data_IF_047094914199
#
_entry.id   IF_047094914199
#
_cell.length_a   1.000
_cell.length_b   1.000
_cell.length_c   1.000
_cell.angle_alpha   90.00
_cell.angle_beta   90.00
_cell.angle_gamma   90.00
#
_symmetry.space_group_name_H-M   'P 1'
#
loop_
_entity.id
_entity.type
_entity.pdbx_description
1 polymer ?
#
# COMPACT_ATOMS: atom_id res chain seq x y z
N UNK A 1 -11.19 -9.48 14.34
CA UNK A 1 -11.53 -9.47 13.52
C UNK A 1 -11.81 -10.33 12.69
N UNK A 2 -11.82 -11.37 12.30
CA UNK A 2 -11.24 -12.36 11.40
C UNK A 2 -11.79 -12.19 9.78
N UNK A 3 -12.93 -11.70 9.64
CA UNK A 3 -13.43 -10.87 8.14
C UNK A 3 -12.52 -10.41 7.91
N UNK A 4 -12.10 -9.09 8.73
CA UNK A 4 -11.43 -7.92 8.22
C UNK A 4 -9.64 -8.34 7.92
N UNK A 5 -8.99 -9.30 8.21
CA UNK A 5 -7.90 -10.02 8.62
C UNK A 5 -8.12 -10.56 7.24
N UNK A 6 -9.06 -11.57 7.18
CA UNK A 6 -8.87 -12.07 5.56
C UNK A 6 -8.79 -11.03 3.93
N UNK A 7 -10.21 -10.17 4.65
CA UNK A 7 -10.11 -9.35 3.42
C UNK A 7 -8.80 -8.46 2.99
N UNK A 8 -8.42 -8.17 4.16
CA UNK A 8 -6.98 -7.51 3.81
C UNK A 8 -5.66 -8.46 3.30
N UNK A 9 -5.44 -9.53 3.54
CA UNK A 9 -5.14 -10.76 3.38
C UNK A 9 -5.38 -10.82 1.84
N UNK A 10 -6.21 -11.10 1.19
CA UNK A 10 -6.58 -11.30 0.27
C UNK A 10 -6.09 -9.67 -0.58
N UNK A 11 -6.70 -8.80 -0.20
CA UNK A 11 -6.07 -7.86 -1.23
C UNK A 11 -4.43 -7.31 -1.54
N UNK A 12 -3.92 -7.69 0.13
CA UNK A 12 -2.11 -7.77 -0.07
C UNK A 12 -1.65 -8.65 -1.06
N UNK A 13 -2.32 -9.95 -1.22
CA UNK A 13 -1.49 -11.27 -1.76
C UNK A 13 -1.56 -10.95 -3.42
N UNK A 14 -2.99 -10.57 -3.52
CA UNK A 14 -3.22 -9.95 -4.89
C UNK A 14 -2.51 -8.30 -5.36
N UNK A 15 -2.33 -7.61 -4.44
CA UNK A 15 -2.03 -6.69 -4.97
C UNK A 15 -0.17 -6.83 -5.42
N UNK A 16 0.58 -7.99 -4.00
CA UNK A 16 1.65 -8.32 -4.68
C UNK A 16 1.90 -9.31 -5.90
N UNK A 17 0.77 -9.64 -6.16
CA UNK A 17 0.83 -10.85 -7.47
C UNK A 17 1.09 -9.90 -8.61
N UNK A 18 0.00 -8.79 -8.64
CA UNK A 18 0.31 -7.95 -9.52
C UNK A 18 1.55 -6.93 -9.81
N UNK A 19 1.90 -6.58 -8.56
CA UNK A 19 3.06 -5.77 -9.08
C UNK A 19 4.20 -6.60 -9.30
N UNK A 20 4.08 -8.08 -8.64
CA UNK A 20 5.40 -9.18 -9.68
C UNK A 20 4.74 -9.27 -11.15
N UNK A 21 3.76 -8.96 -11.49
CA UNK A 21 3.46 -9.55 -13.16
C UNK A 21 4.20 -8.73 -13.58
N UNK A 22 3.56 -7.15 -13.41
CA UNK A 22 3.79 -5.75 -13.95
C UNK A 22 5.81 -5.76 -13.70
N UNK A 23 6.10 -6.14 -12.67
CA UNK A 23 8.26 -5.91 -12.29
C UNK A 23 8.59 -6.90 -13.44
N UNK A 24 8.13 -8.16 -13.31
CA UNK A 24 9.12 -8.97 -14.33
C UNK A 24 8.47 -8.41 -15.64
N UNK A 25 7.43 -8.11 -16.34
CA UNK A 25 7.27 -7.14 -17.55
C UNK A 25 7.65 -6.11 -17.79
N UNK A 26 7.51 -5.18 -17.21
CA UNK A 26 8.65 -3.97 -17.44
C UNK A 26 9.51 -3.66 -16.27
N UNK A 27 10.28 -3.59 -16.11
CA UNK A 27 11.74 -3.57 -15.36
C UNK A 27 11.85 -2.52 -15.44
N UNK A 28 11.26 -1.83 -14.22
CA UNK A 28 11.55 -0.33 -14.15
C UNK A 28 12.67 -0.03 -13.19
N UNK A 29 14.05 0.59 -13.74
CA UNK A 29 14.92 1.34 -12.90
C UNK A 29 15.10 2.72 -12.82
N UNK A 30 14.82 3.19 -11.33
CA UNK A 30 15.21 4.70 -11.39
C UNK A 30 16.59 5.20 -11.13
N UNK A 31 17.30 5.54 -12.37
CA UNK A 31 18.36 6.57 -12.40
C UNK A 31 18.63 7.46 -11.97
N UNK A 32 17.52 8.27 -11.29
CA UNK A 32 17.57 9.66 -10.98
C UNK A 32 17.88 9.54 -9.40
N UNK A 33 18.71 8.68 -8.80
CA UNK A 33 19.45 9.19 -7.39
C UNK A 33 20.38 10.21 -7.13
N UNK A 34 19.49 11.33 -6.85
CA UNK A 34 21.49 12.02 -6.45
C UNK A 34 22.52 11.51 -5.92
N UNK A 35 23.53 11.21 -5.93
CA UNK A 35 25.03 10.04 -6.34
C UNK A 35 25.36 12.00 -4.97
N UNK A 36 25.50 12.51 -5.07
CA UNK A 36 26.03 14.10 -4.34
C UNK A 36 24.85 15.03 -3.67
N UNK A 37 25.73 14.04 -1.96
CA UNK A 37 24.61 15.46 -1.77
C UNK A 37 25.66 16.49 -1.30
N UNK A 38 24.68 18.06 -1.21
CA UNK A 38 26.24 18.50 -0.78
C UNK A 38 25.90 20.08 0.50
N UNK A 39 25.57 18.80 1.30
CA UNK A 39 25.42 18.83 2.72
C UNK A 39 25.49 17.68 3.36
N UNK A 40 26.19 17.74 4.39
CA UNK A 40 26.50 16.34 5.34
C UNK A 40 25.68 16.69 6.94
N UNK A 41 24.65 15.91 6.97
CA UNK A 41 23.55 15.87 8.05
C UNK A 41 23.09 14.33 8.36
N UNK A 42 22.97 14.28 9.46
CA UNK A 42 22.36 13.36 10.00
C UNK A 42 21.10 12.57 8.73
N UNK A 43 20.42 13.54 9.08
CA UNK A 43 19.47 12.78 7.64
C UNK A 43 19.64 12.58 6.42
N UNK A 44 21.04 13.49 5.87
CA UNK A 44 21.46 13.08 4.92
C UNK A 44 21.75 11.66 4.46
N UNK A 45 22.63 11.55 6.19
CA UNK A 45 23.20 9.81 6.47
C UNK A 45 22.63 9.02 6.68
N UNK A 46 21.02 9.04 7.16
CA UNK A 46 19.88 8.30 7.06
C UNK A 46 19.23 7.82 5.77
N UNK A 47 19.25 8.88 4.97
CA UNK A 47 19.06 8.72 3.61
C UNK A 47 19.80 8.21 2.66
N UNK A 48 21.15 8.38 2.79
CA UNK A 48 22.34 7.33 2.44
C UNK A 48 22.13 5.77 2.84
N UNK A 49 21.80 5.67 3.47
CA UNK A 49 21.64 4.27 4.51
C UNK A 49 20.35 3.79 3.80
N UNK A 50 19.43 4.37 3.88
CA UNK A 50 18.05 3.80 3.40
C UNK A 50 18.37 3.72 1.89
N UNK A 51 18.96 4.23 0.97
CA UNK A 51 19.19 4.44 -0.35
C UNK A 51 20.40 3.11 -0.65
N UNK A 52 21.02 2.83 -0.03
CA UNK A 52 21.98 0.86 0.35
C UNK A 52 21.05 0.38 0.50
N UNK A 53 20.04 0.45 1.41
CA UNK A 53 18.95 -0.75 1.52
C UNK A 53 18.30 -1.03 0.57
N UNK A 54 17.75 -0.25 0.11
CA UNK A 54 16.98 -0.21 -1.06
C UNK A 54 17.49 0.17 -1.84
N UNK A 55 17.15 -1.07 -3.40
CA UNK A 55 17.69 -1.23 -4.97
C UNK A 55 16.41 -0.28 -5.84
N UNK A 56 17.18 0.54 -6.15
CA UNK A 56 16.55 1.08 -7.52
C UNK A 56 15.72 0.69 -8.62
N UNK A 57 15.31 -0.74 -8.11
CA UNK A 57 14.63 -1.30 -9.14
C UNK A 57 13.12 -1.60 -8.72
N UNK A 58 12.70 -1.50 -9.53
CA UNK A 58 11.06 -2.00 -9.47
C UNK A 58 10.26 -1.28 -8.79
N UNK A 59 9.94 0.35 -9.71
CA UNK A 59 9.72 1.66 -8.79
C UNK A 59 8.04 1.66 -8.93
N UNK A 60 7.71 1.25 -10.32
CA UNK A 60 6.33 1.10 -10.10
C UNK A 60 5.46 -0.31 -10.04
N UNK A 61 4.49 0.12 -10.02
CA UNK A 61 3.74 0.51 -9.24
C UNK A 61 3.74 0.72 -8.00
N UNK A 62 3.96 1.58 -7.02
CA UNK A 62 4.17 2.25 -5.83
C UNK A 62 3.78 1.15 -4.66
N UNK A 63 4.41 -0.14 -4.29
CA UNK A 63 3.99 -0.68 -3.25
C UNK A 63 3.50 -0.21 -1.94
N UNK A 64 4.67 0.60 -1.25
CA UNK A 64 4.05 1.43 -0.16
C UNK A 64 2.65 2.48 -0.40
N UNK A 65 2.46 2.98 -1.34
CA UNK A 65 1.25 3.73 -0.84
C UNK A 65 0.33 2.52 -1.10
N UNK A 66 0.40 1.61 -2.24
CA UNK A 66 -0.61 0.24 -1.93
C UNK A 66 -0.97 0.06 -0.76
N UNK A 67 0.13 -0.58 -0.07
CA UNK A 67 -0.14 -1.16 1.17
C UNK A 67 -0.32 -0.17 2.08
N UNK A 68 -0.32 0.99 2.03
CA UNK A 68 -0.88 1.99 2.97
C UNK A 68 -2.00 2.43 2.67
N UNK A 69 -2.58 2.30 1.61
CA UNK A 69 -4.26 2.73 1.19
C UNK A 69 -5.08 1.14 1.68
N UNK A 70 -4.09 -0.18 1.57
CA UNK A 70 -4.85 -1.41 1.91
C UNK A 70 -5.12 -1.65 3.16
N UNK A 71 -3.90 -0.74 4.34
CA UNK A 71 -3.90 -1.01 5.26
C UNK A 71 -5.16 -0.07 5.93
N UNK A 72 -5.45 1.27 5.41
CA UNK A 72 -6.66 1.99 5.51
C UNK A 72 -7.63 1.69 4.95
N UNK A 73 -7.87 0.86 4.30
CA UNK A 73 -8.99 0.50 4.22
C UNK A 73 -9.53 -0.55 4.99
N UNK A 74 -8.90 -1.36 5.36
CA UNK A 74 -8.75 -2.52 6.05
C UNK A 74 -9.52 -1.99 7.58
N UNK A 75 -9.12 -0.71 7.90
CA UNK A 75 -9.33 -0.21 9.30
C UNK A 75 -10.83 0.42 9.04
N UNK A 76 -10.48 1.11 8.36
CA UNK A 76 -11.66 1.96 8.12
C UNK A 76 -13.22 0.62 8.04
N UNK A 77 -13.12 -0.51 6.83
CA UNK A 77 -13.90 -1.45 6.85
C UNK A 77 -14.21 -2.32 7.92
N UNK A 78 -13.39 -2.92 9.52
CA UNK A 78 -13.42 -3.19 10.35
C UNK A 78 -14.26 -2.44 11.15
N UNK A 79 -14.84 -3.53 11.98
CA UNK A 79 -16.45 -3.37 12.79
C UNK A 79 -15.47 -2.75 13.94
N UNK A 80 -14.56 -3.73 14.66
CA UNK A 80 -13.71 -3.26 15.63
C UNK A 80 -13.21 -1.47 15.71
N UNK A 81 -12.34 -1.83 14.92
CA UNK A 81 -11.45 -0.65 14.91
C UNK A 81 -12.18 1.05 14.39
N UNK A 82 -12.71 0.55 13.58
CA UNK A 82 -13.84 1.80 12.86
C UNK A 82 -14.28 2.22 14.26
N UNK A 83 -14.53 1.55 15.14
CA UNK A 83 -15.50 2.27 16.27
C UNK A 83 -14.56 3.65 17.07
N UNK A 84 -13.34 3.15 16.71
CA UNK A 84 -12.06 4.35 17.49
C UNK A 84 -11.53 5.01 16.54
N UNK A 85 -12.58 6.26 16.81
CA UNK A 85 -11.97 7.51 15.51
C UNK A 85 -10.29 7.66 15.66
N UNK A 86 -9.56 7.84 16.90
CA UNK A 86 -8.10 7.77 17.09
C UNK A 86 -7.40 7.05 16.26
N UNK A 87 -7.75 5.68 16.51
CA UNK A 87 -7.19 4.55 15.24
C UNK A 87 -7.13 5.04 13.76
N UNK A 88 -8.28 5.21 13.40
CA UNK A 88 -8.81 5.80 12.12
C UNK A 88 -7.94 6.81 11.68
N UNK A 89 -8.15 7.74 12.38
CA UNK A 89 -7.17 9.09 12.50
C UNK A 89 -5.49 9.15 12.43
N UNK A 90 -5.52 8.07 13.19
CA UNK A 90 -3.91 7.64 12.98
C UNK A 90 -3.79 6.89 11.70
N UNK A 91 -4.26 5.72 11.58
CA UNK A 91 -4.26 5.34 10.07
C UNK A 91 -3.98 6.22 9.32
N UNK A 92 -4.73 7.17 8.91
CA UNK A 92 -5.34 8.38 8.12
C UNK A 92 -3.98 8.94 7.74
N UNK A 93 -3.50 9.92 8.73
CA UNK A 93 -2.42 10.61 9.39
C UNK A 93 -1.25 9.89 8.56
N UNK A 94 -0.66 8.50 9.24
CA UNK A 94 0.25 7.79 8.44
C UNK A 94 0.14 7.20 7.35
N UNK A 95 -0.86 6.99 6.44
CA UNK A 95 -0.95 6.98 5.44
C UNK A 95 -0.61 7.87 4.56
N UNK A 96 -1.03 9.48 4.83
CA UNK A 96 -0.43 10.43 4.36
C UNK A 96 1.02 10.79 4.19
N UNK A 97 1.17 10.45 5.70
CA UNK A 97 2.68 10.78 5.85
C UNK A 97 4.07 9.99 5.12
N UNK A 98 3.30 8.69 4.64
CA UNK A 98 3.59 7.74 4.14
C UNK A 98 4.24 7.72 2.83
N UNK A 99 3.09 8.59 2.03
CA UNK A 99 2.76 8.79 0.73
C UNK A 99 4.03 10.09 0.87
N UNK A 100 3.88 10.81 1.42
CA UNK A 100 4.60 12.13 0.85
C UNK A 100 5.70 11.61 1.46
N UNK A 101 6.39 10.80 2.04
CA UNK A 101 7.90 10.66 2.10
C UNK A 101 8.05 9.97 0.82
N UNK A 102 7.55 9.11 0.31
CA UNK A 102 7.64 8.40 -0.69
C UNK A 102 8.35 8.94 -1.79
N UNK A 103 7.07 10.31 -2.15
CA UNK A 103 7.37 11.61 -3.16
C UNK A 103 8.57 12.05 -2.97
N UNK A 104 8.64 12.88 -1.62
CA UNK A 104 10.44 13.46 -1.37
C UNK A 104 11.54 12.31 -1.55
N UNK A 105 11.42 11.26 -0.70
CA UNK A 105 12.79 10.84 -0.59
C UNK A 105 12.93 9.26 -2.19
N UNK A 106 11.80 8.59 -2.69
CA UNK A 106 12.19 8.41 -4.37
C UNK A 106 11.70 9.06 -5.25
N UNK A 107 11.68 10.38 -5.14
CA UNK A 107 11.05 10.58 -6.37
C UNK A 107 10.20 9.81 -7.33
N UNK A 108 9.44 9.01 -7.11
CA UNK A 108 8.22 8.50 -8.15
C UNK A 108 7.80 9.25 -8.63
N UNK A 109 7.14 8.98 -10.16
CA UNK A 109 6.33 9.64 -10.97
C UNK A 109 5.26 9.70 -10.37
N UNK A 110 4.18 10.63 -10.17
CA UNK A 110 2.94 11.07 -9.99
C UNK A 110 2.64 9.69 -10.30
N UNK A 111 2.61 9.55 -11.63
CA UNK A 111 2.19 8.03 -12.07
C UNK A 111 2.24 6.53 -11.47
N UNK A 112 3.28 6.58 -10.76
CA UNK A 112 3.55 5.77 -9.85
C UNK A 112 3.06 5.41 -8.42
N UNK A 113 2.53 6.72 -7.49
CA UNK A 113 1.74 6.83 -6.92
C UNK A 113 -0.05 6.95 -7.25
N UNK A 114 -0.37 7.33 -8.67
CA UNK A 114 -1.27 7.56 -9.37
C UNK A 114 -1.70 5.40 -9.45
N UNK A 115 -1.09 4.80 -10.06
CA UNK A 115 -0.78 3.61 -10.42
C UNK A 115 -1.20 2.70 -9.01
N UNK A 116 -0.86 3.20 -7.74
CA UNK A 116 -0.89 2.75 -6.41
C UNK A 116 -2.09 2.74 -6.39
N UNK A 117 -2.68 4.17 -6.13
CA UNK A 117 -4.00 4.31 -6.13
C UNK A 117 -5.02 3.37 -6.69
N UNK A 118 -4.85 3.67 -8.38
CA UNK A 118 -5.75 2.72 -8.70
C UNK A 118 -5.72 1.58 -8.89
N UNK A 119 -5.05 0.44 -8.39
CA UNK A 119 -4.81 -0.77 -8.13
C UNK A 119 -5.59 -1.05 -6.31
N UNK A 120 -5.11 -0.37 -5.48
CA UNK A 120 -5.90 -0.21 -4.31
C UNK A 120 -7.36 0.10 -4.54
N UNK A 121 -7.89 0.87 -4.96
CA UNK A 121 -9.05 1.42 -5.72
C UNK A 121 -9.98 -0.33 -6.61
N UNK A 122 -9.19 -0.65 -7.26
CA UNK A 122 -9.50 -1.53 -8.47
C UNK A 122 -9.82 -2.84 -7.19
N UNK A 123 -9.06 -3.03 -6.25
CA UNK A 123 -8.82 -4.53 -5.36
C UNK A 123 -9.92 -4.46 -4.37
N UNK A 124 -10.37 -2.87 -4.14
CA UNK A 124 -11.36 -2.42 -3.39
C UNK A 124 -12.57 -3.07 -3.80
N UNK A 125 -12.77 -2.63 -5.18
CA UNK A 125 -14.09 -2.74 -6.02
C UNK A 125 -14.28 -4.46 -5.76
N UNK A 126 -13.37 -5.20 -6.37
CA UNK A 126 -13.03 -7.46 -6.09
C UNK A 126 -13.27 -7.25 -4.90
N UNK A 127 -13.02 -6.85 -3.73
CA UNK A 127 -12.95 -7.58 -2.51
C UNK A 127 -13.95 -6.98 -1.57
N UNK A 128 -14.50 -6.00 -1.75
CA UNK A 128 -15.49 -5.01 -0.40
C UNK A 128 -16.93 -4.92 -1.05
N UNK A 129 -16.57 -4.70 -2.51
CA UNK A 129 -18.14 -4.01 -3.52
C UNK A 129 -19.27 -5.42 -3.52
N UNK A 130 -18.59 -6.29 -3.86
CA UNK A 130 -19.56 -7.68 -4.03
C UNK A 130 -20.43 -8.31 -2.61
N UNK A 131 -19.50 -7.94 -1.25
CA UNK A 131 -20.18 -8.24 0.00
C UNK A 131 -20.97 -6.78 0.37
N UNK A 132 -20.82 -6.13 -0.19
CA UNK A 132 -21.56 -4.46 0.04
C UNK A 132 -23.01 -4.54 -0.73
N UNK A 133 -22.69 -5.42 -2.04
CA UNK A 133 -24.30 -5.39 -2.51
C UNK A 133 -24.95 -6.51 -2.28
N UNK A 134 -24.17 -7.48 -1.57
CA UNK A 134 -25.02 -8.59 -0.99
C UNK A 134 -24.81 -9.78 -1.69
N UNK A 135 -24.01 -9.91 -2.97
CA UNK A 135 -23.30 -10.57 -3.87
C UNK A 135 -22.46 -11.86 -2.99
N UNK A 136 -21.64 -11.86 -2.07
CA UNK A 136 -21.45 -12.67 -1.61
C UNK A 136 -21.47 -12.30 0.21
N UNK A 137 -21.82 -14.00 0.68
CA UNK A 137 -21.68 -14.00 2.10
C UNK A 137 -20.55 -13.12 2.76
N UNK A 138 -20.50 -12.61 3.67
CA UNK A 138 -19.35 -12.72 4.64
C UNK A 138 -18.40 -14.12 4.85
N UNK A 139 -17.12 -14.31 4.87
CA UNK A 139 -16.60 -15.81 5.03
C UNK A 139 -16.69 -16.27 6.60
N UNK A 140 -17.12 -15.78 7.14
CA UNK A 140 -17.46 -16.05 8.85
C UNK A 140 -18.63 -17.47 8.87
N UNK A 141 -19.85 -17.10 7.61
CA UNK A 141 -20.86 -17.89 7.01
C UNK A 141 -20.43 -19.31 6.91
N UNK A 142 -19.54 -19.19 5.89
CA UNK A 142 -19.14 -20.27 5.21
C UNK A 142 -18.87 -21.25 5.80
N UNK A 143 -17.52 -20.83 6.95
CA UNK A 143 -16.89 -21.63 7.77
C UNK A 143 -17.58 -22.38 9.05
N UNK A 144 -18.68 -21.92 9.39
CA UNK A 144 -19.84 -22.77 10.31
C UNK A 144 -20.69 -23.24 10.43
N UNK A 145 -20.69 -23.49 8.55
CA UNK A 145 -22.19 -24.30 7.67
C UNK A 145 -21.49 -25.89 7.39
N UNK A 146 -21.16 -26.73 9.01
CA UNK A 146 -21.06 -27.77 8.51
C UNK A 146 -21.74 -28.63 10.17
#
# INVERSE_FOLDING_TARGET
DVDGFYKLAKISFAGMTIFLIISTIMPNGLAIRPVVFERDNIFVDLVKMLYQTDTPTNVFPSLHVFNSLAACIAIKNSKKLNEHKAICMGAYILTAVIIMATMFLTQPSVLDVMAGFLMAYTLYQFVYAPEANGVRKPVRQTLFVK
#
